data_IF_665157212747
#
_entry.id   IF_665157212747
#
_cell.length_a   1.000
_cell.length_b   1.000
_cell.length_c   1.000
_cell.angle_alpha   90.00
_cell.angle_beta   90.00
_cell.angle_gamma   90.00
#
_symmetry.space_group_name_H-M   'P 1'
#
loop_
_entity.id
_entity.type
_entity.pdbx_description
1 polymer ?
#
# COMPACT_ATOMS: atom_id res chain seq x y z
N UNK A 1 -16.90 -13.22 3.87
CA UNK A 1 -17.36 -12.21 3.26
C UNK A 1 -16.36 -11.91 2.40
N UNK A 2 -16.74 -11.87 1.42
CA UNK A 2 -16.12 -11.52 -0.26
C UNK A 2 -15.40 -10.06 -0.15
N UNK A 3 -15.00 -9.32 0.79
CA UNK A 3 -14.87 -8.12 0.92
C UNK A 3 -13.92 -7.74 -0.87
N UNK A 4 -14.89 -6.65 -1.13
CA UNK A 4 -14.43 -5.95 -2.55
C UNK A 4 -13.31 -4.97 -1.97
N UNK A 5 -12.13 -4.92 -2.46
CA UNK A 5 -11.15 -3.68 -2.30
C UNK A 5 -11.27 -3.05 -3.65
N UNK A 6 -11.73 -2.14 -4.00
CA UNK A 6 -11.27 -1.02 -4.94
C UNK A 6 -9.92 -0.06 -4.11
N UNK A 7 -9.16 0.28 -5.11
CA UNK A 7 -8.02 1.34 -5.83
C UNK A 7 -8.56 2.40 -5.07
N UNK A 8 -7.84 3.30 -4.22
CA UNK A 8 -7.55 4.69 -4.16
C UNK A 8 -6.83 5.22 -4.33
N UNK A 9 -5.49 5.05 -4.01
CA UNK A 9 -4.07 5.70 -4.70
C UNK A 9 -2.85 5.14 -3.91
N UNK A 10 -1.62 5.53 -4.84
CA UNK A 10 -0.70 5.26 -3.96
C UNK A 10 0.21 5.96 -3.20
N UNK A 11 0.22 5.41 -1.83
CA UNK A 11 1.23 6.57 -0.79
C UNK A 11 2.65 6.43 -1.11
N UNK A 12 3.23 7.65 -1.62
CA UNK A 12 4.73 7.51 -1.88
C UNK A 12 5.44 7.73 -0.31
N UNK A 13 6.14 6.94 -0.20
CA UNK A 13 7.07 7.10 1.15
C UNK A 13 7.90 8.12 0.75
N UNK A 14 7.76 9.18 2.07
CA UNK A 14 8.89 10.05 2.66
C UNK A 14 9.96 9.39 3.78
N UNK A 15 10.89 9.90 3.99
CA UNK A 15 11.78 9.62 5.05
C UNK A 15 11.05 9.36 6.43
N UNK A 16 11.24 8.41 7.29
CA UNK A 16 10.67 8.21 8.30
C UNK A 16 8.83 7.69 8.59
N UNK A 17 8.59 7.81 7.18
CA UNK A 17 7.02 6.99 6.97
C UNK A 17 7.22 5.77 6.48
N UNK A 18 5.84 5.34 6.61
CA UNK A 18 5.58 3.94 6.16
C UNK A 18 6.03 3.52 4.44
N UNK A 19 6.46 2.76 4.00
CA UNK A 19 6.83 2.15 2.67
C UNK A 19 6.40 2.99 1.91
N UNK A 20 6.77 2.34 0.59
CA UNK A 20 5.39 3.07 -0.72
C UNK A 20 4.60 2.04 -0.42
N UNK A 21 3.20 2.54 -0.72
CA UNK A 21 2.40 1.31 -0.18
C UNK A 21 0.74 1.78 -1.55
N UNK A 22 0.22 0.66 -2.05
CA UNK A 22 -1.18 1.22 -2.65
C UNK A 22 -1.97 0.85 -1.49
N UNK A 23 -3.36 1.80 -1.42
CA UNK A 23 -4.35 2.03 -0.81
C UNK A 23 -5.41 1.39 -1.27
N UNK A 24 -5.88 0.47 -0.90
CA UNK A 24 -7.36 -0.29 -1.55
C UNK A 24 -8.10 0.15 -0.51
N UNK A 25 -9.52 0.53 -0.74
CA UNK A 25 -10.39 0.14 0.37
C UNK A 25 -11.66 -0.61 0.32
N UNK A 26 -12.31 -0.91 1.24
CA UNK A 26 -13.02 -1.85 1.52
C UNK A 26 -14.37 -1.31 0.96
N UNK A 27 -15.18 -1.88 -0.27
CA UNK A 27 -16.81 -1.04 -0.16
C UNK A 27 -17.90 -1.67 0.81
N UNK A 28 -17.40 -2.54 1.83
CA UNK A 28 -18.45 -2.71 2.79
C UNK A 28 -17.84 -2.59 4.11
N UNK A 29 -16.78 -1.79 4.84
CA UNK A 29 -16.17 -2.08 6.13
C UNK A 29 -15.24 -0.54 5.75
N UNK A 30 -14.81 0.20 6.58
CA UNK A 30 -14.07 1.15 7.00
C UNK A 30 -12.71 0.63 7.69
N UNK A 31 -12.30 -0.33 6.94
CA UNK A 31 -10.76 -1.21 6.51
C UNK A 31 -10.12 -0.61 5.10
N UNK A 32 -9.19 -0.39 5.23
CA UNK A 32 -7.87 -0.38 4.12
C UNK A 32 -7.25 -1.55 4.14
N UNK A 33 -6.73 -1.83 2.90
CA UNK A 33 -5.62 -2.84 2.79
C UNK A 33 -4.28 -1.99 2.01
N UNK A 34 -3.27 -1.97 2.79
CA UNK A 34 -2.02 -1.26 2.07
C UNK A 34 -1.24 -2.62 1.71
N UNK A 35 -0.86 -2.53 0.22
CA UNK A 35 -0.18 -3.58 -0.15
C UNK A 35 1.39 -2.73 -0.91
N UNK A 36 2.14 -3.49 -0.24
CA UNK A 36 3.77 -3.26 -0.47
C UNK A 36 4.15 -3.51 -1.84
N UNK A 37 5.57 -3.14 -2.14
CA UNK A 37 6.13 -4.04 -3.26
C UNK A 37 6.34 -5.38 -3.50
N UNK A 38 6.52 -5.55 -2.98
CA UNK A 38 6.37 -7.49 -2.49
C UNK A 38 4.72 -7.95 -2.37
N UNK A 39 4.21 -7.45 -2.59
CA UNK A 39 2.71 -7.54 -2.46
C UNK A 39 2.47 -8.71 -1.19
N UNK A 40 2.75 -8.24 0.09
CA UNK A 40 2.53 -7.95 1.16
C UNK A 40 1.61 -7.41 1.66
N UNK A 41 0.84 -7.13 2.73
CA UNK A 41 -0.59 -6.18 2.86
C UNK A 41 -0.37 -6.09 4.55
N UNK A 42 -0.76 -5.06 5.36
CA UNK A 42 -1.62 -4.96 5.86
C UNK A 42 -2.33 -3.93 5.81
N UNK A 43 -3.42 -4.33 6.92
CA UNK A 43 -4.70 -3.34 7.03
C UNK A 43 -4.35 -2.47 7.98
N UNK A 44 -5.16 -1.25 7.81
CA UNK A 44 -5.42 0.44 8.29
C UNK A 44 -6.40 0.89 8.13
N UNK A 45 -6.47 1.94 8.77
CA UNK A 45 -7.51 2.83 8.36
C UNK A 45 -7.33 3.90 7.32
N UNK A 46 -8.19 4.68 6.71
CA UNK A 46 -8.21 5.94 6.28
C UNK A 46 -8.84 6.64 6.77
N UNK A 47 -8.33 8.62 6.81
CA UNK A 47 -8.98 9.23 7.07
C UNK A 47 -10.42 9.54 6.46
N UNK A 48 -11.11 10.22 6.81
CA UNK A 48 -12.55 10.43 6.08
C UNK A 48 -12.22 11.48 5.02
N UNK A 49 -11.45 12.14 5.45
CA UNK A 49 -10.65 13.05 4.58
C UNK A 49 -10.35 12.75 3.16
N UNK A 50 -9.54 11.64 3.15
CA UNK A 50 -9.16 10.79 2.40
C UNK A 50 -9.76 10.16 1.32
N UNK A 51 -10.91 9.63 2.23
CA UNK A 51 -12.26 9.14 1.21
C UNK A 51 -13.09 10.12 0.45
N UNK A 52 -13.01 11.34 0.71
CA UNK A 52 -13.57 11.80 0.22
C UNK A 52 -12.82 12.97 -0.51
N UNK A 53 -11.68 12.83 -0.57
CA UNK A 53 -11.01 13.52 -1.66
C UNK A 53 -10.50 12.80 -2.89
N UNK A 54 -10.46 13.20 -4.05
CA UNK A 54 -9.87 12.60 -5.13
C UNK A 54 -8.71 12.81 -5.94
N UNK A 55 -8.14 14.08 -5.23
CA UNK A 55 -6.92 14.31 -6.22
C UNK A 55 -5.58 13.49 -5.74
N UNK A 56 -5.69 12.13 -5.03
CA UNK A 56 -4.42 11.71 -5.03
C UNK A 56 -4.34 11.34 -5.95
N UNK A 57 -2.55 11.11 -6.69
CA UNK A 57 -1.82 10.97 -8.05
C UNK A 57 -2.75 9.10 -7.99
N UNK A 58 -3.21 8.80 -8.97
CA UNK A 58 -3.39 7.31 -9.78
C UNK A 58 -2.33 6.91 -10.38
N UNK A 59 -1.58 6.51 -9.76
CA UNK A 59 -0.53 5.33 -10.14
C UNK A 59 -1.45 3.94 -10.64
N UNK A 60 -0.18 3.18 -11.27
CA UNK A 60 -1.43 1.98 -11.55
C UNK A 60 -1.41 1.39 -10.46
N UNK A 61 -2.77 0.77 -10.84
CA UNK A 61 -3.55 -0.05 -9.67
C UNK A 61 -2.86 -1.10 -9.24
N UNK A 62 -1.78 -1.87 -9.88
CA UNK A 62 -1.76 -3.00 -9.56
C UNK A 62 0.34 -3.00 -10.08
N UNK A 63 1.02 -3.50 -8.60
CA UNK A 63 2.70 -3.37 -8.53
C UNK A 63 2.95 -4.12 -9.93
N UNK A 64 2.55 -4.75 -10.31
CA UNK A 64 3.21 -5.87 -11.50
C UNK A 64 2.87 -4.78 -13.36
N UNK A 65 2.07 -3.67 -13.60
CA UNK A 65 2.14 -2.89 -14.07
C UNK A 65 2.98 -1.96 -13.89
N UNK A 66 3.90 -1.65 -13.16
CA UNK A 66 4.66 -0.69 -13.10
C UNK A 66 6.16 -0.52 -13.32
N UNK A 67 7.02 0.24 -14.01
CA UNK A 67 8.12 -0.19 -14.65
C UNK A 67 8.97 -0.88 -13.98
N UNK A 68 9.48 -1.73 -14.45
CA UNK A 68 9.93 -2.71 -13.48
C UNK A 68 11.27 -2.23 -12.62
N UNK A 69 12.14 -1.06 -13.33
CA UNK A 69 13.12 -0.66 -11.92
C UNK A 69 12.65 0.57 -10.99
N UNK A 70 11.35 0.60 -11.14
CA UNK A 70 10.63 1.57 -10.11
C UNK A 70 10.07 0.22 -8.90
N UNK A 71 9.78 -0.42 -9.46
CA UNK A 71 9.14 -1.97 -8.64
C UNK A 71 10.45 -2.57 -7.86
N UNK A 72 11.59 -2.79 -8.12
CA UNK A 72 12.83 -3.41 -7.81
C UNK A 72 13.13 -1.93 -6.75
N UNK A 73 13.30 -0.95 -7.23
CA UNK A 73 13.54 0.00 -6.60
C UNK A 73 12.64 0.56 -4.92
N UNK A 74 11.49 0.27 -5.03
CA UNK A 74 10.77 -0.12 -3.74
C UNK A 74 10.53 -1.15 -3.36
N UNK A 75 10.84 -2.71 -3.61
CA UNK A 75 11.18 -3.82 -3.19
C UNK A 75 12.90 -3.55 -2.43
N UNK A 76 13.46 -2.66 -2.30
CA UNK A 76 14.67 -2.46 -1.75
C UNK A 76 14.89 -1.87 -0.59
N UNK A 77 13.66 -0.72 -0.81
CA UNK A 77 13.20 0.17 0.10
C UNK A 77 12.84 -0.29 1.25
N UNK A 78 11.61 -1.30 0.86
CA UNK A 78 10.56 -2.15 1.93
C UNK A 78 11.31 -3.32 2.77
N UNK A 79 12.67 -4.03 1.85
CA UNK A 79 13.61 -4.86 2.57
C UNK A 79 14.21 -4.28 3.92
N UNK A 80 14.84 -2.83 2.91
CA UNK A 80 15.19 -2.38 3.72
C UNK A 80 14.65 -1.76 5.44
N UNK A 81 13.51 -1.81 4.81
CA UNK A 81 12.79 -1.10 6.07
C UNK A 81 12.42 -2.09 7.19
N UNK A 82 11.87 -3.20 6.66
CA UNK A 82 11.51 -4.53 7.43
C UNK A 82 12.71 -4.81 8.74
N UNK A 83 14.14 -4.74 7.71
CA UNK A 83 15.14 -4.80 8.74
C UNK A 83 15.69 -4.04 9.81
N UNK A 84 14.94 -2.95 9.32
CA UNK A 84 15.15 -1.66 10.49
C UNK A 84 13.80 -1.73 11.22
N UNK A 85 12.49 -2.24 10.99
CA UNK A 85 11.38 -1.86 12.10
C UNK A 85 11.05 -4.10 12.19
N UNK A 86 12.03 -4.48 13.16
CA UNK A 86 11.28 -6.05 13.38
C UNK A 86 9.71 -5.99 13.58
N UNK A 87 9.26 -4.90 14.28
CA UNK A 87 7.78 -4.77 15.29
C UNK A 87 6.97 -4.92 13.40
N UNK A 88 7.46 -4.18 12.39
CA UNK A 88 6.27 -4.15 11.19
C UNK A 88 6.47 -5.52 10.44
N UNK A 89 5.07 -6.27 10.71
CA UNK A 89 4.71 -6.82 10.38
C UNK A 89 4.07 -7.08 9.47
N UNK A 90 3.67 -8.16 8.60
CA UNK A 90 3.39 -7.46 6.74
C UNK A 90 2.51 -9.44 6.81
N UNK A 91 1.75 -9.05 6.75
CA UNK A 91 0.64 -10.24 5.96
C UNK A 91 1.25 -10.74 4.27
N UNK A 92 0.57 -12.14 3.92
CA UNK A 92 1.22 -12.50 2.38
C UNK A 92 -0.36 -12.75 2.01
N UNK A 93 -0.38 -12.17 0.90
CA UNK A 93 -1.72 -12.87 0.10
C UNK A 93 -1.21 -14.54 -0.31
N UNK A 94 -1.77 -15.16 -0.12
CA UNK A 94 -1.32 -16.75 0.12
C UNK A 94 -2.22 -17.18 -1.62
#
# INVERSE_FOLDING_TARGET
>A
MNDTYRYLYTHISIFGSLPTHKVFVSNTSNKSKLIFADNTFIYGLVSDWTLRNSDFGSDKVTWIEEPKSYLENEKKKLALYKSTHPLFITESAI
#
